data_IF_747841880003
#
_entry.id   IF_747841880003
#
_cell.length_a   1.000
_cell.length_b   1.000
_cell.length_c   1.000
_cell.angle_alpha   90.00
_cell.angle_beta   90.00
_cell.angle_gamma   90.00
#
_symmetry.space_group_name_H-M   'P 1'
#
loop_
_entity.id
_entity.type
_entity.pdbx_description
1 polymer ?
#
# COMPACT_ATOMS: atom_id res chain seq x y z
N UNK A 1 23.66 36.59 -47.39
CA UNK A 1 22.77 35.34 -47.36
C UNK A 1 22.87 34.01 -46.68
N UNK A 2 23.97 33.69 -46.56
CA UNK A 2 24.30 32.52 -45.69
C UNK A 2 23.89 32.31 -44.44
N UNK A 3 23.75 33.76 -43.65
CA UNK A 3 23.32 33.97 -42.32
C UNK A 3 21.83 33.35 -41.89
N UNK A 4 20.92 34.43 -42.95
CA UNK A 4 19.96 34.10 -43.52
C UNK A 4 19.08 31.95 -43.18
N UNK A 5 20.11 31.39 -43.90
CA UNK A 5 19.74 30.11 -44.32
C UNK A 5 20.14 29.49 -43.09
N UNK A 6 20.49 29.72 -42.36
CA UNK A 6 21.70 28.79 -40.99
C UNK A 6 20.48 29.06 -39.87
N UNK A 7 19.60 30.19 -39.49
CA UNK A 7 18.38 30.47 -39.04
C UNK A 7 17.48 29.82 -39.09
N UNK A 8 17.40 30.13 -40.62
CA UNK A 8 15.89 28.78 -41.22
C UNK A 8 15.93 28.11 -40.58
N UNK A 9 16.92 26.87 -40.91
CA UNK A 9 17.40 25.81 -40.57
C UNK A 9 17.69 25.56 -39.12
N UNK A 10 18.04 25.78 -38.43
CA UNK A 10 17.53 26.03 -36.90
C UNK A 10 16.35 26.34 -36.65
N UNK A 11 16.03 26.68 -36.82
CA UNK A 11 14.14 27.26 -36.44
C UNK A 11 14.08 26.24 -36.94
N UNK A 12 13.51 25.48 -38.16
CA UNK A 12 12.66 24.39 -38.64
C UNK A 12 12.88 23.42 -37.77
N UNK A 13 14.57 23.14 -37.57
CA UNK A 13 14.80 22.32 -36.45
C UNK A 13 13.93 21.95 -35.59
N UNK A 14 14.29 22.60 -34.64
CA UNK A 14 13.59 23.18 -33.32
C UNK A 14 12.18 22.96 -33.14
N UNK A 15 10.93 23.16 -34.22
CA UNK A 15 10.08 23.55 -34.53
C UNK A 15 9.61 21.69 -34.73
N UNK A 16 10.45 20.94 -35.59
CA UNK A 16 10.07 19.84 -35.97
C UNK A 16 10.39 19.23 -34.89
N UNK A 17 11.67 19.14 -33.34
CA UNK A 17 11.92 18.02 -32.53
C UNK A 17 10.52 18.50 -31.15
N UNK A 18 10.24 19.66 -31.17
CA UNK A 18 9.12 20.09 -29.89
C UNK A 18 7.36 19.15 -30.62
N UNK A 19 7.27 19.39 -32.31
CA UNK A 19 6.22 18.44 -32.31
C UNK A 19 5.75 16.98 -31.96
N UNK A 20 7.74 16.44 -32.48
CA UNK A 20 7.60 15.44 -31.72
C UNK A 20 8.08 14.89 -30.59
N UNK A 21 8.44 15.76 -29.85
CA UNK A 21 7.85 15.59 -28.38
C UNK A 21 6.48 15.50 -27.37
N UNK A 22 5.71 16.90 -28.20
CA UNK A 22 4.49 16.52 -27.89
C UNK A 22 3.63 15.22 -28.08
N UNK A 23 4.19 14.41 -29.46
CA UNK A 23 3.38 13.51 -29.81
C UNK A 23 3.87 12.27 -28.60
N UNK A 24 5.04 12.36 -28.56
CA UNK A 24 5.43 11.17 -27.56
C UNK A 24 5.01 11.14 -26.16
N UNK A 25 4.63 12.53 -25.94
CA UNK A 25 4.01 13.13 -24.35
C UNK A 25 2.82 12.60 -24.41
N UNK A 26 2.29 12.77 -25.80
CA UNK A 26 0.60 12.21 -26.06
C UNK A 26 0.35 10.92 -25.97
N UNK A 27 1.46 10.05 -26.85
CA UNK A 27 1.01 8.69 -26.78
C UNK A 27 1.65 7.93 -25.38
N UNK A 28 2.53 8.38 -24.63
CA UNK A 28 2.91 7.97 -23.35
C UNK A 28 1.72 8.21 -22.39
N UNK A 29 1.35 9.12 -22.38
CA UNK A 29 -0.17 9.85 -21.86
C UNK A 29 -1.70 8.70 -21.48
N UNK A 30 -1.80 8.70 -23.22
CA UNK A 30 -2.98 7.89 -23.52
C UNK A 30 -2.68 6.42 -22.66
N UNK A 31 -1.47 5.80 -23.13
CA UNK A 31 -1.59 4.30 -23.14
C UNK A 31 -0.90 4.12 -21.44
N UNK A 32 -0.45 4.89 -20.70
CA UNK A 32 0.46 4.66 -19.19
C UNK A 32 -1.49 5.01 -18.78
N UNK A 33 -2.04 5.70 -18.89
CA UNK A 33 -3.42 6.44 -18.64
C UNK A 33 -4.40 5.06 -18.59
N UNK A 34 -4.51 4.58 -19.81
CA UNK A 34 -5.21 3.13 -20.08
C UNK A 34 -4.71 2.07 -18.74
N UNK A 35 -3.48 2.03 -18.73
CA UNK A 35 -2.88 0.55 -18.27
C UNK A 35 -3.47 1.05 -16.86
N UNK A 36 -3.08 2.18 -16.27
CA UNK A 36 -3.28 2.69 -14.83
C UNK A 36 -4.74 2.51 -14.18
N UNK A 37 -5.90 2.97 -15.55
CA UNK A 37 -6.81 3.05 -15.01
C UNK A 37 -8.08 2.42 -14.12
N UNK A 38 -7.33 0.44 -13.95
CA UNK A 38 -7.93 -0.36 -13.06
C UNK A 38 -7.05 0.24 -11.91
N UNK A 39 -5.82 0.97 -11.56
CA UNK A 39 -5.07 0.85 -10.46
C UNK A 39 -5.97 2.09 -9.67
N UNK A 40 -6.04 2.90 -10.85
CA UNK A 40 -6.70 4.01 -10.20
C UNK A 40 -8.10 3.91 -9.38
N UNK A 41 -9.00 3.37 -10.41
CA UNK A 41 -10.22 2.61 -10.08
C UNK A 41 -10.57 1.81 -8.40
N UNK A 42 -9.36 1.23 -8.46
CA UNK A 42 -8.89 0.33 -7.13
C UNK A 42 -9.09 0.97 -5.80
N UNK A 43 -7.69 1.97 -5.99
CA UNK A 43 -7.29 2.94 -5.34
C UNK A 43 -8.46 4.05 -4.54
N UNK A 44 -9.22 4.32 -5.75
CA UNK A 44 -10.11 4.97 -5.55
C UNK A 44 -11.25 4.57 -4.64
N UNK A 45 -11.54 3.74 -4.82
CA UNK A 45 -13.06 2.73 -4.03
C UNK A 45 -12.22 2.54 -3.26
N UNK A 46 -11.24 2.03 -2.72
CA UNK A 46 -10.59 1.24 -2.10
C UNK A 46 -10.23 2.59 -0.33
N UNK A 47 -9.96 3.36 -0.98
CA UNK A 47 -9.67 4.50 -0.55
C UNK A 47 -10.76 4.95 0.57
N UNK A 48 -12.17 5.22 -0.50
CA UNK A 48 -13.26 5.60 0.29
C UNK A 48 -14.02 4.55 1.14
N UNK A 49 -13.67 3.22 0.79
CA UNK A 49 -14.32 2.23 1.35
C UNK A 49 -13.41 2.27 3.20
N UNK A 50 -12.11 2.48 3.13
CA UNK A 50 -10.84 2.75 3.77
C UNK A 50 -11.10 3.96 5.28
N UNK A 51 -11.82 5.18 4.44
CA UNK A 51 -11.89 6.68 5.53
C UNK A 51 -13.41 6.19 5.38
N UNK A 52 -14.31 5.09 5.58
CA UNK A 52 -15.48 4.54 6.18
C UNK A 52 -15.43 3.48 7.33
N UNK A 53 -14.40 2.82 7.65
CA UNK A 53 -13.59 1.83 7.93
C UNK A 53 -14.87 1.40 9.00
N UNK A 54 -15.43 2.65 9.95
CA UNK A 54 -15.86 2.20 11.07
C UNK A 54 -17.40 1.99 10.84
N UNK A 55 -17.87 2.00 9.73
CA UNK A 55 -18.85 1.29 9.24
C UNK A 55 -19.26 0.20 8.59
N UNK A 56 -17.82 -0.56 8.61
CA UNK A 56 -17.89 -2.32 8.52
C UNK A 56 -17.23 -3.03 9.63
N UNK A 57 -17.03 -2.03 10.93
CA UNK A 57 -16.66 -2.98 11.82
C UNK A 57 -17.23 -4.20 12.01
N UNK A 58 -19.02 -4.21 11.74
CA UNK A 58 -19.53 -5.37 11.99
C UNK A 58 -19.01 -6.92 11.06
N UNK A 59 -18.32 -6.54 10.12
CA UNK A 59 -17.79 -7.45 9.28
C UNK A 59 -16.77 -8.44 10.04
N UNK A 60 -16.04 -7.86 10.93
CA UNK A 60 -15.36 -8.39 12.06
C UNK A 60 -15.43 -9.64 13.02
N UNK A 61 -14.87 -10.82 12.75
CA UNK A 61 -15.79 -12.18 13.73
C UNK A 61 -14.17 -12.21 14.34
N UNK A 62 -14.21 -12.51 15.56
CA UNK A 62 -13.19 -12.73 16.71
C UNK A 62 -13.73 -13.89 16.75
N UNK A 63 -12.65 -14.82 17.78
CA UNK A 63 -12.83 -16.31 17.74
C UNK A 63 -12.02 -16.86 18.72
N UNK A 64 -11.87 -16.87 19.71
CA UNK A 64 -10.90 -17.56 20.76
C UNK A 64 -10.90 -18.91 21.44
N UNK A 65 -9.19 -19.44 21.36
CA UNK A 65 -9.58 -21.49 21.46
C UNK A 65 -8.55 -20.62 22.55
N UNK A 66 -8.36 -22.18 23.22
CA UNK A 66 -7.42 -22.45 24.45
C UNK A 66 -6.95 -23.61 24.33
N UNK A 67 -5.81 -23.61 24.69
CA UNK A 67 -4.83 -25.14 24.72
C UNK A 67 -3.40 -25.28 25.56
N UNK A 68 -3.19 -26.22 25.26
CA UNK A 68 -1.84 -26.24 26.08
C UNK A 68 -0.72 -26.71 25.19
N UNK A 69 0.47 -26.21 25.26
CA UNK A 69 1.51 -26.44 24.59
C UNK A 69 2.48 -27.41 25.73
N UNK A 70 3.61 -28.24 25.11
CA UNK A 70 5.13 -28.84 25.61
C UNK A 70 5.46 -27.80 26.43
N UNK A 71 5.46 -27.88 27.74
CA UNK A 71 6.25 -27.17 28.63
C UNK A 71 7.54 -26.98 28.71
N UNK A 72 8.35 -28.26 27.90
CA UNK A 72 9.54 -28.16 27.81
C UNK A 72 9.84 -27.45 26.53
N UNK A 73 9.13 -26.90 25.69
CA UNK A 73 9.59 -25.82 24.63
C UNK A 73 9.22 -23.80 25.03
N UNK A 74 8.60 -24.03 26.04
CA UNK A 74 8.27 -22.48 26.44
C UNK A 74 9.06 -22.14 27.63
N UNK A 75 9.47 -23.47 29.01
CA UNK A 75 9.68 -23.03 30.03
C UNK A 75 11.26 -23.14 29.92
N UNK A 76 12.31 -22.36 29.65
CA UNK A 76 13.44 -22.33 30.00
C UNK A 76 14.30 -21.05 29.94
N UNK A 77 14.82 -20.99 31.01
CA UNK A 77 15.58 -19.64 31.60
C UNK A 77 16.53 -18.94 30.47
N UNK A 78 17.22 -19.68 29.45
CA UNK A 78 17.92 -19.16 28.75
C UNK A 78 16.43 -19.15 27.25
N UNK A 79 16.45 -18.07 27.26
CA UNK A 79 15.46 -17.38 26.17
C UNK A 79 16.01 -17.88 24.60
N UNK A 80 17.17 -17.69 24.47
CA UNK A 80 17.64 -18.72 23.19
C UNK A 80 17.44 -19.86 22.85
N UNK A 81 17.38 -20.83 23.65
CA UNK A 81 16.38 -22.17 24.12
C UNK A 81 14.97 -22.86 23.86
N UNK A 82 14.42 -21.29 23.77
CA UNK A 82 12.97 -21.62 23.38
C UNK A 82 12.82 -22.05 22.05
N UNK A 83 11.82 -22.99 21.98
CA UNK A 83 11.86 -23.80 20.68
C UNK A 83 11.04 -23.01 19.58
N UNK A 84 11.46 -22.00 19.45
CA UNK A 84 10.62 -21.03 18.55
C UNK A 84 9.94 -21.63 17.34
N UNK A 85 10.55 -22.21 16.30
CA UNK A 85 9.92 -23.15 15.30
C UNK A 85 8.80 -24.34 15.91
N UNK A 86 9.08 -25.06 17.08
CA UNK A 86 8.01 -26.09 17.81
C UNK A 86 7.12 -25.11 17.60
N UNK A 87 6.78 -24.43 18.23
CA UNK A 87 5.86 -23.48 18.95
C UNK A 87 4.96 -22.78 17.72
N UNK A 88 5.64 -21.98 16.77
CA UNK A 88 4.96 -21.79 15.79
C UNK A 88 3.93 -22.59 14.96
N UNK A 89 5.08 -23.76 14.68
CA UNK A 89 4.37 -24.91 13.68
C UNK A 89 3.55 -25.40 14.23
N UNK A 90 3.36 -25.63 15.71
CA UNK A 90 2.32 -26.42 16.53
C UNK A 90 0.89 -25.52 16.30
N UNK A 91 1.22 -23.92 16.56
CA UNK A 91 -0.07 -23.41 16.50
C UNK A 91 -0.60 -23.39 14.83
N UNK A 92 0.20 -23.29 13.91
CA UNK A 92 0.16 -23.38 12.50
C UNK A 92 -1.23 -24.66 12.51
N UNK A 93 -0.20 -25.49 12.64
CA UNK A 93 -1.07 -26.84 12.63
C UNK A 93 -2.33 -27.24 12.87
N UNK A 94 -2.38 -26.81 14.22
CA UNK A 94 -3.59 -27.34 15.62
C UNK A 94 -4.78 -26.32 14.76
N UNK A 95 -4.46 -24.76 15.06
CA UNK A 95 -5.48 -23.72 14.82
C UNK A 95 -5.51 -23.32 13.68
N UNK A 96 -5.28 -24.14 12.44
CA UNK A 96 -5.14 -24.00 11.46
C UNK A 96 -4.73 -22.30 10.69
N UNK A 97 -3.58 -21.80 11.32
CA UNK A 97 -3.18 -20.32 10.87
C UNK A 97 -2.15 -20.35 9.67
N UNK A 98 -3.05 -19.79 8.33
CA UNK A 98 -1.65 -19.52 7.67
C UNK A 98 -1.01 -17.99 7.17
N UNK A 99 -1.46 -17.40 7.97
CA UNK A 99 -0.64 -16.01 7.86
C UNK A 99 0.32 -15.91 8.41
N UNK A 100 1.26 -14.94 7.82
CA UNK A 100 2.89 -15.17 8.46
C UNK A 100 2.94 -14.54 9.82
N UNK A 101 3.71 -15.03 10.38
CA UNK A 101 4.51 -14.83 11.66
C UNK A 101 4.94 -13.40 11.59
N UNK A 102 4.40 -12.44 12.29
CA UNK A 102 4.55 -10.87 12.76
C UNK A 102 5.53 -10.41 13.50
N UNK A 103 5.28 -11.09 14.82
CA UNK A 103 6.09 -11.10 15.79
C UNK A 103 6.14 -12.36 16.81
N UNK A 104 7.03 -12.65 17.57
CA UNK A 104 7.65 -13.37 18.34
C UNK A 104 8.15 -12.81 19.76
N UNK A 105 7.93 -12.20 20.80
CA UNK A 105 7.78 -11.60 21.99
C UNK A 105 8.00 -12.81 23.29
N UNK A 106 9.12 -12.93 23.56
CA UNK A 106 9.47 -13.34 24.99
C UNK A 106 9.35 -12.74 26.29
N UNK A 107 8.27 -12.29 26.95
CA UNK A 107 8.44 -11.82 28.48
C UNK A 107 8.83 -12.92 29.54
N UNK A 108 9.10 -12.31 30.61
CA UNK A 108 9.64 -13.31 31.56
C UNK A 108 8.81 -14.45 32.07
N UNK A 109 7.30 -14.27 31.84
CA UNK A 109 5.59 -15.24 32.62
C UNK A 109 5.03 -15.17 31.39
N UNK A 110 5.31 -14.66 29.91
CA UNK A 110 4.62 -15.69 28.60
C UNK A 110 5.36 -15.07 27.76
N UNK A 111 4.71 -15.72 26.95
CA UNK A 111 5.13 -15.42 24.77
C UNK A 111 4.11 -14.98 24.37
N UNK A 112 4.38 -13.91 23.69
CA UNK A 112 3.61 -13.45 22.94
C UNK A 112 3.93 -13.68 21.71
N UNK A 113 2.87 -14.25 20.70
CA UNK A 113 2.74 -14.64 19.09
C UNK A 113 1.89 -14.19 18.57
N UNK A 114 2.41 -13.04 16.93
CA UNK A 114 1.62 -12.71 16.44
C UNK A 114 1.76 -12.91 14.71
N UNK A 115 0.36 -13.86 14.37
CA UNK A 115 0.56 -14.16 12.94
C UNK A 115 -0.54 -12.63 12.62
N UNK A 116 -0.49 -12.19 11.23
CA UNK A 116 -0.89 -11.16 10.28
C UNK A 116 -0.54 -11.86 8.84
N UNK A 117 -1.92 -11.04 8.60
CA UNK A 117 -2.29 -11.00 6.76
C UNK A 117 -3.21 -9.90 6.65
N UNK A 118 -3.58 -10.18 4.99
CA UNK A 118 -4.73 -9.28 4.87
C UNK A 118 -5.93 -9.43 5.51
N UNK A 119 -6.69 -8.47 6.14
CA UNK A 119 -7.86 -9.19 6.71
C UNK A 119 -8.05 -10.25 7.66
N UNK A 120 -6.82 -10.63 8.50
CA UNK A 120 -6.38 -11.18 9.35
C UNK A 120 -4.89 -11.16 10.31
N UNK A 121 -5.96 -11.50 11.59
CA UNK A 121 -5.05 -11.39 12.82
C UNK A 121 -5.04 -12.64 13.73
N UNK A 122 -4.03 -12.98 14.30
CA UNK A 122 -4.11 -14.10 15.12
C UNK A 122 -2.75 -14.06 16.52
N UNK A 123 -3.40 -13.68 17.72
CA UNK A 123 -2.61 -13.05 18.79
C UNK A 123 -2.66 -14.60 19.16
N UNK A 124 -1.37 -15.14 20.09
CA UNK A 124 -1.33 -15.86 20.69
C UNK A 124 -0.50 -15.54 21.96
N UNK A 125 -1.10 -15.84 23.47
CA UNK A 125 -0.61 -15.62 24.72
C UNK A 125 -0.41 -16.75 24.73
N UNK A 126 0.64 -17.34 25.51
CA UNK A 126 1.34 -18.59 25.84
C UNK A 126 2.27 -17.98 27.58
N UNK A 127 1.52 -18.72 27.96
CA UNK A 127 2.10 -19.09 29.98
C UNK A 127 3.37 -19.93 29.81
N UNK A 128 4.31 -19.60 30.53
CA UNK A 128 5.34 -20.02 30.20
C UNK A 128 5.64 -21.13 31.32
N UNK A 129 4.87 -21.24 32.55
CA UNK A 129 5.43 -21.97 33.80
C UNK A 129 4.28 -23.25 33.22
N UNK A 130 3.33 -23.15 32.51
CA UNK A 130 1.99 -23.80 32.74
C UNK A 130 2.07 -24.74 31.19
N UNK A 131 2.45 -23.68 30.02
CA UNK A 131 2.15 -24.41 28.76
C UNK A 131 0.85 -23.77 28.00
N UNK A 132 0.13 -23.16 28.96
CA UNK A 132 -1.19 -22.85 28.48
C UNK A 132 -1.05 -21.54 27.66
N UNK A 133 -1.92 -21.71 26.87
CA UNK A 133 -2.29 -20.49 25.76
C UNK A 133 -3.57 -20.03 25.64
N UNK A 134 -3.89 -18.74 25.04
CA UNK A 134 -5.06 -18.40 24.59
C UNK A 134 -4.88 -17.88 23.31
N UNK A 135 -5.46 -17.79 22.03
CA UNK A 135 -5.07 -17.41 20.94
C UNK A 135 -6.51 -16.87 20.28
N UNK A 136 -6.53 -15.49 19.70
CA UNK A 136 -7.51 -14.54 19.84
C UNK A 136 -7.70 -14.85 18.12
N UNK A 137 -8.41 -15.12 17.56
CA UNK A 137 -8.18 -14.97 15.65
C UNK A 137 -9.46 -13.72 15.55
N UNK A 138 -8.65 -12.95 14.69
CA UNK A 138 -9.72 -12.11 14.29
C UNK A 138 -9.88 -12.41 12.60
N UNK A 139 -11.09 -12.29 12.06
CA UNK A 139 -10.82 -12.11 10.46
C UNK A 139 -11.72 -10.96 10.31
N UNK A 140 -11.38 -10.05 9.30
CA UNK A 140 -12.00 -9.25 8.20
C UNK A 140 -12.94 -9.45 7.53
N UNK A 141 -14.04 -9.17 7.18
CA UNK A 141 -14.70 -8.72 5.73
C UNK A 141 -14.30 -8.68 4.53
N UNK A 142 -14.50 -8.92 3.38
CA UNK A 142 -14.18 -8.96 1.94
C UNK A 142 -13.64 -7.12 2.04
N UNK A 143 -14.26 -6.38 2.77
CA UNK A 143 -14.04 -4.46 3.00
C UNK A 143 -12.57 -4.34 3.66
N UNK A 144 -12.26 -4.94 4.25
CA UNK A 144 -11.23 -5.39 5.68
C UNK A 144 -10.21 -5.92 4.78
N UNK A 145 -10.07 -6.80 4.13
CA UNK A 145 -9.29 -7.32 3.01
C UNK A 145 -9.01 -6.31 2.04
N UNK A 146 -9.69 -5.93 1.13
CA UNK A 146 -8.96 -4.57 0.31
C UNK A 146 -8.84 -3.10 0.80
N UNK A 147 -8.98 -2.92 2.23
CA UNK A 147 -8.22 -1.80 2.90
C UNK A 147 -6.97 -2.37 3.31
N UNK A 148 -7.01 -3.17 3.43
CA UNK A 148 -5.23 -3.31 4.05
C UNK A 148 -4.16 -3.91 2.91
N UNK A 149 -4.91 -4.09 2.12
CA UNK A 149 -4.25 -3.91 0.26
C UNK A 149 -4.20 -2.69 0.22
N UNK A 150 -5.29 -1.86 0.32
CA UNK A 150 -4.63 -0.75 -0.31
C UNK A 150 -3.78 -0.18 0.51
N UNK A 151 -3.70 -0.18 1.89
CA UNK A 151 -2.77 0.49 2.84
C UNK A 151 -1.17 -0.03 2.62
N UNK A 152 -0.97 -1.66 1.95
CA UNK A 152 -0.57 -2.40 1.92
C UNK A 152 0.56 -3.01 3.41
N UNK A 153 -0.08 -3.20 4.54
CA UNK A 153 -0.23 -3.65 5.70
C UNK A 153 -0.39 -4.99 5.65
N UNK A 154 0.41 -6.04 6.03
CA UNK A 154 0.49 -7.35 6.73
C UNK A 154 0.67 -7.91 4.72
N UNK A 155 0.96 -7.69 3.90
CA UNK A 155 0.72 -7.90 2.77
C UNK A 155 1.94 -8.84 2.35
N UNK A 156 3.20 -8.37 2.53
CA UNK A 156 4.62 -9.28 2.56
C UNK A 156 4.91 -8.74 1.20
N UNK A 157 6.67 -8.91 0.85
CA UNK A 157 7.16 -8.11 -0.01
C UNK A 157 6.56 -7.77 -1.31
N UNK A 158 5.89 -8.98 -1.85
CA UNK A 158 5.59 -8.70 -3.20
C UNK A 158 4.64 -7.66 -4.00
N UNK A 159 3.52 -7.49 -2.48
CA UNK A 159 2.74 -6.95 -2.98
C UNK A 159 3.01 -5.11 -2.27
N UNK A 160 4.08 -5.23 -1.79
CA UNK A 160 4.59 -3.59 -1.84
C UNK A 160 5.56 -3.16 -2.66
N UNK A 161 5.98 -4.23 -3.59
CA UNK A 161 6.62 -3.95 -4.85
C UNK A 161 5.29 -3.56 -5.44
N UNK A 162 4.55 -4.37 -6.33
CA UNK A 162 3.41 -4.03 -6.44
C UNK A 162 2.82 -2.57 -6.15
N UNK A 163 2.38 -1.89 -4.93
CA UNK A 163 2.13 -0.85 -4.69
C UNK A 163 3.10 0.36 -5.22
N UNK A 164 4.34 0.19 -4.96
CA UNK A 164 5.92 0.94 -5.49
C UNK A 164 5.04 0.90 -6.88
N UNK A 165 5.05 -0.27 -7.53
CA UNK A 165 4.94 0.06 -9.30
C UNK A 165 4.19 1.06 -9.62
N UNK A 166 2.76 0.82 -8.94
CA UNK A 166 1.71 1.59 -9.36
C UNK A 166 1.55 2.75 -8.68
N UNK A 167 2.41 3.25 -7.94
CA UNK A 167 2.87 4.34 -7.59
C UNK A 167 3.77 5.18 -8.46
N UNK A 168 4.93 4.80 -9.05
CA UNK A 168 5.30 5.14 -10.14
C UNK A 168 4.82 5.40 -11.47
N UNK A 169 3.99 4.39 -11.76
CA UNK A 169 2.54 4.33 -13.25
C UNK A 169 2.30 5.48 -12.87
N UNK A 170 1.47 5.98 -11.70
CA UNK A 170 0.04 6.99 -11.45
C UNK A 170 1.34 8.61 -11.73
N UNK A 171 2.44 8.66 -10.83
CA UNK A 171 3.80 9.55 -10.98
C UNK A 171 3.71 10.10 -12.22
N UNK A 172 4.47 9.24 -13.34
CA UNK A 172 4.81 9.38 -14.78
C UNK A 172 3.47 9.61 -15.38
N UNK A 173 2.29 9.37 -15.32
CA UNK A 173 0.94 9.81 -15.97
C UNK A 173 0.95 11.50 -15.48
N UNK A 174 1.13 11.59 -14.23
CA UNK A 174 0.65 12.98 -13.71
C UNK A 174 1.79 13.82 -14.39
N UNK A 175 3.03 13.41 -14.62
CA UNK A 175 3.80 14.16 -15.20
C UNK A 175 4.14 14.25 -16.56
N UNK A 176 3.19 13.45 -17.42
CA UNK A 176 3.03 13.55 -18.60
C UNK A 176 1.98 14.05 -19.23
N UNK A 177 1.11 13.88 -18.03
CA UNK A 177 -0.10 14.95 -18.22
C UNK A 177 0.13 16.21 -18.47
N UNK A 178 0.96 16.70 -17.01
CA UNK A 178 0.98 18.27 -17.03
C UNK A 178 2.52 18.62 -18.21
N UNK A 179 3.29 17.65 -18.50
CA UNK A 179 4.19 18.51 -19.76
C UNK A 179 3.10 18.39 -20.92
N UNK A 180 2.05 17.67 -21.15
CA UNK A 180 1.16 17.44 -22.58
C UNK A 180 0.39 19.31 -22.17
N UNK A 181 0.08 19.14 -21.22
CA UNK A 181 -0.69 21.32 -20.79
C UNK A 181 0.13 21.64 -21.31
N UNK A 182 1.54 21.61 -21.07
CA UNK A 182 2.54 22.97 -21.89
C UNK A 182 2.93 22.82 -23.28
N UNK A 183 2.35 21.47 -24.08
CA UNK A 183 2.34 21.88 -25.38
C UNK A 183 1.08 22.49 -25.93
N UNK A 184 0.13 22.77 -24.96
CA UNK A 184 -0.97 23.08 -25.41
C UNK A 184 -1.64 24.38 -25.31
N UNK A 185 -0.73 25.43 -26.09
CA UNK A 185 -0.79 26.70 -26.33
C UNK A 185 -1.94 27.62 -25.65
N UNK A 186 -2.92 26.63 -26.33
CA UNK A 186 -4.26 27.77 -26.27
C UNK A 186 -4.91 27.24 -24.53
N UNK A 187 -4.41 26.16 -24.33
CA UNK A 187 -5.01 25.73 -22.81
C UNK A 187 -4.13 26.11 -21.58
N UNK A 188 -2.42 26.37 -22.09
CA UNK A 188 -1.42 26.15 -21.11
C UNK A 188 -2.21 27.19 -19.88
N UNK A 189 -2.65 28.27 -19.65
CA UNK A 189 -2.68 29.16 -19.01
C UNK A 189 -3.83 28.62 -18.11
N UNK A 190 -4.80 28.49 -18.33
CA UNK A 190 -6.18 28.14 -17.82
C UNK A 190 -6.10 26.73 -17.27
N UNK A 191 -5.22 25.45 -18.04
CA UNK A 191 -4.99 24.02 -17.27
C UNK A 191 -3.65 24.84 -15.71
N UNK A 192 -2.62 25.30 -15.96
CA UNK A 192 -2.00 25.74 -15.04
C UNK A 192 -2.98 26.30 -13.73
N UNK A 193 -3.92 27.28 -14.26
CA UNK A 193 -4.66 28.15 -13.15
C UNK A 193 -5.94 27.07 -12.07
N UNK A 194 -6.06 26.12 -12.86
CA UNK A 194 -6.64 25.16 -12.39
C UNK A 194 -6.15 23.69 -11.74
N UNK A 195 -4.69 23.70 -12.14
CA UNK A 195 -3.78 23.05 -11.41
C UNK A 195 -3.34 23.80 -9.83
N UNK A 196 -3.18 24.23 -9.95
CA UNK A 196 -3.07 25.65 -8.60
C UNK A 196 -3.84 25.87 -7.99
N UNK A 197 -5.33 25.86 -8.50
CA UNK A 197 -6.63 26.17 -7.64
C UNK A 197 -6.73 24.65 -6.95
N UNK A 198 -6.37 23.62 -7.23
CA UNK A 198 -6.38 22.38 -6.92
C UNK A 198 -5.55 22.14 -5.72
N UNK A 199 -4.59 22.57 -5.63
CA UNK A 199 -3.21 22.79 -4.44
C UNK A 199 -3.64 23.11 -3.51
N UNK A 200 -4.30 24.82 -4.16
CA UNK A 200 -4.62 25.55 -2.98
C UNK A 200 -6.15 24.92 -2.09
N UNK A 201 -6.62 24.68 -2.87
CA UNK A 201 -7.89 23.77 -1.98
C UNK A 201 -7.50 22.49 -0.98
N UNK A 202 -6.53 21.89 -1.65
CA UNK A 202 -6.16 20.59 -0.52
C UNK A 202 -5.24 21.69 0.09
N UNK A 203 -4.29 22.41 0.53
CA UNK A 203 -3.94 23.36 1.25
C UNK A 203 -4.75 24.06 2.27
N UNK A 204 -5.66 24.48 1.81
CA UNK A 204 -7.05 25.00 2.70
C UNK A 204 -7.57 23.97 3.65
N UNK A 205 -7.76 22.70 3.13
CA UNK A 205 -8.68 21.88 3.46
C UNK A 205 -7.56 21.31 4.68
N UNK A 206 -6.18 21.20 4.47
CA UNK A 206 -5.52 20.58 5.14
C UNK A 206 -5.31 21.77 6.43
N UNK A 207 -5.41 23.08 6.48
CA UNK A 207 -5.29 23.79 7.45
C UNK A 207 -6.59 24.33 8.36
N UNK A 208 -7.77 23.98 7.54
CA UNK A 208 -9.33 23.93 8.56
C UNK A 208 -9.27 22.91 9.06
N UNK A 209 -8.83 21.19 8.52
CA UNK A 209 -9.58 20.23 9.40
C UNK A 209 -8.13 19.70 10.02
N UNK A 210 -7.14 20.00 10.00
CA UNK A 210 -5.97 19.23 10.28
C UNK A 210 -5.55 20.22 11.32
N UNK A 211 -5.04 21.71 11.14
CA UNK A 211 -4.27 22.37 12.55
C UNK A 211 -5.66 22.90 12.63
#
# INVERSE_FOLDING_TARGET
>A
MALQESTAAQTKNGFASKRKMAMLMRWLHIYLSMISFAIVLFFAITGLTLNHADRFVNQLHTTQVKGKLTVGWVNNPDTLKIAKLEIVEYLRKNDNIKAALSDFRIDDSQIGISFKGPGYAADAFIDRETGAYELTKTTAGFVGIINDLHKGRDTGSAWSVFIDVCAILLTLISITGLLLLLFLKKRRASGLLVALFGLLLAYLAYIIWIK
#
